data_IF_747658087457
#
_entry.id   IF_747658087457
#
_cell.length_a   1.000
_cell.length_b   1.000
_cell.length_c   1.000
_cell.angle_alpha   90.00
_cell.angle_beta   90.00
_cell.angle_gamma   90.00
#
_symmetry.space_group_name_H-M   'P 1'
#
loop_
_entity.id
_entity.type
_entity.pdbx_description
1 polymer ?
#
# COMPACT_ATOMS: atom_id res chain seq x y z
N UNK A 1 -6.81 -0.66 -11.95
CA UNK A 1 -5.96 0.11 -11.29
C UNK A 1 -5.20 -1.47 -11.16
N UNK A 2 -4.09 -1.28 -11.21
CA UNK A 2 -3.13 -2.53 -11.41
C UNK A 2 -1.69 -1.76 -10.58
N UNK A 3 -1.32 -2.09 -9.15
CA UNK A 3 -1.91 -2.92 -8.46
C UNK A 3 -1.75 -2.02 -6.77
N UNK A 4 -2.93 -2.72 -5.84
CA UNK A 4 -2.58 -2.49 -4.71
C UNK A 4 -1.53 -3.02 -3.61
N UNK A 5 -1.36 -3.77 -3.82
CA UNK A 5 -0.39 -4.58 -3.05
C UNK A 5 0.65 -5.38 -3.58
N UNK A 6 1.94 -5.22 -3.95
CA UNK A 6 2.67 -6.14 -4.38
C UNK A 6 4.19 -6.03 -3.57
N UNK A 7 4.64 -6.65 -3.73
CA UNK A 7 6.46 -6.45 -3.04
C UNK A 7 7.12 -6.11 -3.96
N UNK A 8 7.30 -5.91 -5.65
CA UNK A 8 7.99 -5.19 -6.63
C UNK A 8 7.36 -4.15 -6.43
N UNK A 9 8.23 -2.96 -6.64
CA UNK A 9 7.92 -1.34 -6.99
C UNK A 9 7.22 -0.72 -5.85
N UNK A 10 7.44 -1.22 -4.51
CA UNK A 10 7.13 -0.67 -3.64
C UNK A 10 7.83 0.29 -2.47
N UNK A 11 7.41 1.51 -2.19
CA UNK A 11 8.26 2.45 -1.26
C UNK A 11 8.84 2.13 -0.37
N UNK A 12 10.05 1.91 0.35
CA UNK A 12 10.36 1.49 1.75
C UNK A 12 9.72 1.96 2.46
N UNK A 13 9.34 3.20 2.78
CA UNK A 13 8.69 3.98 4.06
C UNK A 13 7.26 2.86 4.22
N UNK A 14 6.61 2.25 3.14
CA UNK A 14 5.83 0.99 3.82
C UNK A 14 6.04 -0.11 4.82
N UNK A 15 7.04 -0.59 5.28
CA UNK A 15 7.49 -2.13 5.51
C UNK A 15 8.76 -1.65 6.18
N UNK A 16 9.50 -0.28 5.99
CA UNK A 16 10.89 0.14 6.63
C UNK A 16 10.97 1.32 7.52
N UNK A 17 11.31 1.64 8.74
CA UNK A 17 11.77 2.81 9.09
C UNK A 17 12.91 3.57 8.88
N UNK A 18 13.33 4.78 9.42
CA UNK A 18 13.91 5.83 8.51
C UNK A 18 15.50 5.31 8.65
N UNK A 19 15.88 4.21 9.41
CA UNK A 19 17.28 3.51 9.65
C UNK A 19 17.31 2.11 8.98
N UNK A 20 16.41 1.68 8.03
CA UNK A 20 16.11 0.93 7.38
C UNK A 20 15.68 -0.75 7.80
N UNK A 21 15.03 -0.65 9.43
CA UNK A 21 14.92 -2.07 9.68
C UNK A 21 13.61 -2.40 9.67
N UNK A 22 13.24 -3.44 9.62
CA UNK A 22 11.90 -3.94 9.39
C UNK A 22 10.93 -3.25 10.36
N UNK A 23 9.30 -2.88 9.73
CA UNK A 23 8.54 -2.03 10.88
C UNK A 23 7.69 -3.24 11.72
N UNK A 24 7.29 -3.28 12.94
CA UNK A 24 6.48 -4.16 13.47
C UNK A 24 4.94 -4.28 12.45
N UNK A 25 4.23 -5.68 12.21
CA UNK A 25 3.47 -5.64 11.66
C UNK A 25 2.20 -5.02 11.64
N UNK A 26 1.93 -4.21 13.55
CA UNK A 26 0.73 -3.60 13.38
C UNK A 26 0.93 -1.98 12.50
N UNK A 27 2.06 -1.57 12.22
CA UNK A 27 2.81 -0.36 11.44
C UNK A 27 2.71 -1.08 10.21
N UNK A 28 3.13 -2.09 9.43
CA UNK A 28 2.78 -2.11 8.43
C UNK A 28 1.70 -2.48 7.79
N UNK A 29 0.77 -2.79 8.70
CA UNK A 29 -0.69 -3.18 8.55
C UNK A 29 -1.57 -1.54 8.27
N UNK A 30 -1.39 -1.01 9.34
CA UNK A 30 -1.36 0.90 9.00
C UNK A 30 -0.95 1.20 8.26
N UNK A 31 0.06 1.52 7.58
CA UNK A 31 0.53 1.74 6.46
C UNK A 31 -0.26 1.27 4.99
N UNK A 32 -0.53 0.08 5.45
CA UNK A 32 -0.71 -1.01 4.22
C UNK A 32 -2.61 -0.65 4.20
N UNK A 33 -3.09 -0.24 4.93
CA UNK A 33 -4.94 0.31 5.07
C UNK A 33 -4.81 1.89 4.64
N UNK A 34 -3.97 2.74 5.03
CA UNK A 34 -3.79 3.77 4.88
C UNK A 34 -3.56 4.10 3.26
N UNK A 35 -2.75 3.60 2.62
CA UNK A 35 -2.12 3.63 1.08
C UNK A 35 -3.48 2.96 0.36
N UNK A 36 -4.07 1.98 0.86
CA UNK A 36 -5.07 1.44 0.27
C UNK A 36 -6.36 2.06 0.09
N UNK A 37 -6.94 2.92 0.92
CA UNK A 37 -7.96 3.84 1.97
C UNK A 37 -7.65 5.12 0.80
N UNK A 38 -6.23 5.92 0.81
CA UNK A 38 -6.04 6.77 -0.19
C UNK A 38 -6.00 6.80 -1.36
N UNK A 39 -5.78 5.47 -2.28
CA UNK A 39 -5.36 5.31 -3.64
C UNK A 39 -6.98 5.19 -4.18
N UNK A 40 -7.90 4.10 -3.40
CA UNK A 40 -9.28 3.96 -3.30
C UNK A 40 -10.22 5.02 -3.55
N UNK A 41 -10.20 5.80 -2.62
CA UNK A 41 -11.10 6.63 -2.34
C UNK A 41 -10.61 7.48 -3.78
N UNK A 42 -9.08 7.98 -3.76
CA UNK A 42 -9.35 9.12 -4.68
C UNK A 42 -9.64 8.74 -6.71
N UNK A 43 -9.51 7.38 -6.58
CA UNK A 43 -9.77 6.94 -8.21
C UNK A 43 -11.12 6.29 -8.15
N UNK A 44 -11.84 6.45 -6.78
CA UNK A 44 -13.40 5.42 -7.11
C UNK A 44 -14.34 5.60 -7.85
N UNK A 45 -14.41 7.12 -8.64
CA UNK A 45 -15.27 7.37 -9.91
C UNK A 45 -14.62 7.22 -10.90
N UNK A 46 -13.58 6.45 -11.03
CA UNK A 46 -12.33 6.62 -12.75
C UNK A 46 -12.21 5.06 -12.80
N UNK A 47 -12.13 4.25 -11.66
CA UNK A 47 -11.64 2.96 -11.95
C UNK A 47 -12.40 2.29 -11.28
N UNK A 48 -12.75 1.36 -12.76
CA UNK A 48 -13.85 0.24 -12.31
C UNK A 48 -13.59 -1.00 -11.68
N UNK A 49 -12.15 -1.46 -11.69
CA UNK A 49 -11.47 -2.90 -11.34
C UNK A 49 -10.46 -2.75 -10.81
N UNK A 50 -9.88 -3.51 -9.77
CA UNK A 50 -8.35 -3.24 -9.06
C UNK A 50 -7.95 -4.74 -8.91
N UNK A 51 -6.23 -4.69 -8.96
CA UNK A 51 -5.87 -5.99 -9.24
C UNK A 51 -5.65 -5.79 -7.43
N UNK A 52 -6.17 -6.32 -6.54
CA UNK A 52 -6.22 -5.72 -5.21
C UNK A 52 -4.48 -6.51 -4.65
N UNK A 53 -4.02 -7.73 -5.01
CA UNK A 53 -3.04 -8.33 -4.98
C UNK A 53 -2.60 -9.27 -6.16
N UNK A 54 -1.05 -8.78 -5.93
CA UNK A 54 -0.46 -9.59 -7.20
C UNK A 54 0.70 -9.95 -6.56
#
# INVERSE_FOLDING_TARGET
GHTLVWHSQIGTWMYQDEKGNLLPKEEFYANMKHHIQAIVNRYKDVVYAWDVVN
#
